data_IF_791916024297
#
_entry.id   IF_791916024297
#
_cell.length_a   1.000
_cell.length_b   1.000
_cell.length_c   1.000
_cell.angle_alpha   90.00
_cell.angle_beta   90.00
_cell.angle_gamma   90.00
#
_symmetry.space_group_name_H-M   'P 1'
#
loop_
_entity.id
_entity.type
_entity.pdbx_description
1 polymer ?
#
# COMPACT_ATOMS: atom_id res chain seq x y z
N UNK A 1 -6.91 -16.76 12.44
CA UNK A 1 -6.47 -14.95 12.01
C UNK A 1 -8.24 -14.38 12.56
N UNK A 2 -8.04 -13.84 13.58
CA UNK A 2 -9.57 -12.98 13.66
C UNK A 2 -9.27 -11.67 13.15
N UNK A 3 -10.45 -11.23 12.89
CA UNK A 3 -10.34 -9.53 12.04
C UNK A 3 -9.37 -8.36 12.93
N UNK A 4 -9.71 -8.72 14.16
CA UNK A 4 -8.90 -7.51 14.74
C UNK A 4 -7.50 -7.68 14.48
N UNK A 5 -6.90 -9.09 14.84
CA UNK A 5 -5.31 -9.26 14.76
C UNK A 5 -5.03 -8.83 13.38
N UNK A 6 -5.90 -9.33 12.26
CA UNK A 6 -5.81 -8.61 10.91
C UNK A 6 -5.49 -6.90 10.43
N UNK A 7 -5.99 -6.14 11.07
CA UNK A 7 -6.77 -5.09 11.19
C UNK A 7 -5.54 -4.10 11.93
N UNK A 8 -5.04 -4.90 13.35
CA UNK A 8 -4.08 -4.38 13.99
C UNK A 8 -2.91 -3.88 13.26
N UNK A 9 -2.11 -5.41 13.08
CA UNK A 9 -1.15 -6.07 12.47
C UNK A 9 -0.53 -5.90 11.20
N UNK A 10 -1.72 -5.21 10.36
CA UNK A 10 -1.77 -5.01 8.62
C UNK A 10 -0.63 -3.75 8.61
N UNK A 11 0.44 -3.62 8.37
CA UNK A 11 1.37 -2.29 7.95
C UNK A 11 2.32 -2.40 6.55
N UNK A 12 2.92 -1.65 6.48
CA UNK A 12 3.90 -1.81 5.05
C UNK A 12 4.96 -2.51 5.53
N UNK A 13 5.46 -3.68 4.71
CA UNK A 13 5.88 -4.72 4.94
C UNK A 13 6.81 -4.41 3.70
N UNK A 14 8.19 -4.06 3.84
CA UNK A 14 8.50 -3.70 2.18
C UNK A 14 10.20 -4.73 2.79
N UNK A 15 10.55 -5.13 3.63
CA UNK A 15 11.74 -6.58 3.61
C UNK A 15 10.81 -8.17 3.76
N UNK A 16 10.98 -8.46 2.61
CA UNK A 16 10.65 -9.56 2.39
C UNK A 16 11.82 -10.78 1.64
N UNK A 17 10.86 -11.97 1.67
CA UNK A 17 12.49 -12.88 1.03
C UNK A 17 11.99 -13.25 -0.53
N UNK A 18 12.20 -13.63 -1.48
CA UNK A 18 12.43 -13.63 -2.87
C UNK A 18 11.67 -15.02 -3.15
N UNK A 19 10.84 -15.79 -1.93
CA UNK A 19 10.32 -17.16 -2.10
C UNK A 19 8.81 -16.75 -2.92
N UNK A 20 8.85 -17.78 -3.79
CA UNK A 20 7.37 -17.48 -4.60
C UNK A 20 6.18 -17.92 -3.30
N UNK A 21 4.68 -16.87 -3.75
CA UNK A 21 3.77 -16.76 -3.18
C UNK A 21 2.68 -18.34 -3.94
N UNK A 22 2.35 -19.25 -2.97
CA UNK A 22 1.89 -20.39 -4.10
C UNK A 22 0.68 -19.86 -4.66
N UNK A 23 -0.01 -20.31 -5.79
CA UNK A 23 -1.07 -19.90 -6.47
C UNK A 23 -2.37 -19.95 -5.54
N UNK A 24 -2.71 -21.26 -4.63
CA UNK A 24 -3.98 -20.98 -3.99
C UNK A 24 -3.72 -19.98 -2.77
N UNK A 25 -2.33 -19.34 -2.35
CA UNK A 25 -2.88 -18.06 -1.47
C UNK A 25 -2.92 -17.15 -2.27
N UNK A 26 -2.24 -17.33 -3.98
CA UNK A 26 -2.85 -15.91 -4.81
C UNK A 26 -4.51 -15.82 -4.93
N UNK A 27 -4.85 -16.70 -4.92
CA UNK A 27 -6.55 -17.05 -5.20
C UNK A 27 -7.61 -16.63 -4.10
N UNK A 28 -6.54 -16.70 -2.98
CA UNK A 28 -7.69 -16.31 -1.36
C UNK A 28 -7.32 -14.69 -1.62
N UNK A 29 -6.30 -14.26 -2.00
CA UNK A 29 -5.84 -12.59 -2.25
C UNK A 29 -6.60 -12.37 -2.80
N UNK A 30 -6.64 -12.13 -4.46
CA UNK A 30 -7.72 -11.94 -5.25
C UNK A 30 -9.03 -12.56 -4.75
N UNK A 31 -9.63 -13.39 -4.26
CA UNK A 31 -11.09 -13.79 -4.06
C UNK A 31 -11.51 -12.90 -2.97
N UNK A 32 -10.69 -12.72 -1.74
CA UNK A 32 -11.07 -11.21 -1.11
C UNK A 32 -10.99 -10.56 -1.12
N UNK A 33 -10.23 -9.27 -2.10
CA UNK A 33 -10.13 -8.06 -2.91
C UNK A 33 -11.71 -8.39 -3.32
N UNK A 34 -12.60 -8.98 -4.00
CA UNK A 34 -13.74 -8.52 -5.25
C UNK A 34 -14.45 -8.76 -3.84
N UNK A 35 -14.83 -9.46 -2.72
CA UNK A 35 -15.75 -9.17 -1.72
C UNK A 35 -15.98 -7.47 -1.14
N UNK A 36 -15.75 -6.82 -1.16
CA UNK A 36 -15.43 -5.73 -0.94
C UNK A 36 -16.53 -5.01 -1.72
N UNK A 37 -16.91 -3.88 -1.25
CA UNK A 37 -18.28 -2.97 -1.83
C UNK A 37 -17.44 -2.40 -2.86
N UNK A 38 -18.93 -1.96 -3.74
CA UNK A 38 -18.43 -0.63 -4.84
C UNK A 38 -19.67 -0.18 -5.13
N UNK A 39 -19.40 0.67 -5.34
CA UNK A 39 -20.54 2.17 -5.74
C UNK A 39 -21.56 1.29 -6.95
N UNK A 40 -23.06 1.37 -6.46
CA UNK A 40 -24.36 0.55 -7.38
C UNK A 40 -23.60 -1.01 -7.67
N UNK A 41 -22.80 -1.49 -6.87
CA UNK A 41 -22.18 -2.77 -7.65
C UNK A 41 -21.76 -3.11 -8.68
N UNK A 42 -21.14 -1.83 -9.21
CA UNK A 42 -20.62 -1.82 -10.66
C UNK A 42 -19.42 -2.47 -10.68
N UNK A 43 -18.82 -2.98 -9.94
CA UNK A 43 -17.35 -3.73 -9.72
C UNK A 43 -16.55 -3.57 -11.25
N UNK A 44 -16.39 -1.90 -11.29
CA UNK A 44 -15.59 -1.61 -12.35
C UNK A 44 -14.12 -1.47 -12.07
N UNK A 45 -13.26 -2.68 -11.67
CA UNK A 45 -12.18 -3.13 -11.61
C UNK A 45 -11.28 -4.18 -11.75
N UNK A 46 -9.86 -3.92 -12.30
CA UNK A 46 -9.50 -4.90 -13.14
C UNK A 46 -8.09 -5.34 -11.92
N UNK A 47 -8.22 -6.11 -11.49
CA UNK A 47 -6.82 -6.56 -10.91
C UNK A 47 -5.59 -7.43 -11.49
N UNK A 48 -4.75 -7.10 -11.60
CA UNK A 48 -3.16 -7.78 -12.24
C UNK A 48 -2.33 -8.24 -11.70
N UNK A 49 -2.20 -9.48 -11.71
CA UNK A 49 -0.46 -9.76 -10.96
C UNK A 49 0.23 -9.97 -11.93
N UNK A 50 1.22 -9.78 -11.11
CA UNK A 50 2.53 -9.56 -11.46
C UNK A 50 4.01 -9.63 -11.50
N UNK A 51 4.34 -11.44 -11.45
CA UNK A 51 5.48 -12.29 -11.16
C UNK A 51 6.42 -12.51 -11.91
N UNK A 52 6.28 -12.30 -13.22
CA UNK A 52 7.62 -12.43 -14.27
C UNK A 52 8.43 -11.50 -13.96
N UNK A 53 9.76 -12.28 -14.02
CA UNK A 53 10.75 -11.80 -14.04
C UNK A 53 10.95 -10.31 -15.02
N UNK A 54 10.95 -10.72 -16.10
CA UNK A 54 11.30 -10.19 -17.30
C UNK A 54 10.06 -8.77 -17.20
N UNK A 55 8.81 -8.56 -16.51
CA UNK A 55 7.97 -7.35 -16.77
C UNK A 55 8.67 -6.83 -15.32
N UNK A 56 8.74 -7.25 -14.32
CA UNK A 56 9.79 -6.57 -13.21
C UNK A 56 10.46 -5.86 -13.50
N UNK A 57 11.84 -6.28 -14.36
CA UNK A 57 12.84 -5.83 -15.02
C UNK A 57 12.40 -4.60 -15.50
N UNK A 58 11.63 -4.35 -16.25
CA UNK A 58 11.32 -2.88 -16.84
C UNK A 58 10.32 -1.89 -15.89
N UNK A 59 9.68 -2.73 -14.90
CA UNK A 59 9.31 -1.57 -13.83
C UNK A 59 9.95 -1.30 -13.39
N UNK A 60 11.25 -1.98 -12.37
CA UNK A 60 12.08 -1.40 -11.55
C UNK A 60 12.75 0.01 -11.47
N UNK A 61 13.12 -0.18 -12.89
CA UNK A 61 13.84 1.62 -13.09
C UNK A 61 13.11 2.74 -12.91
N UNK A 62 11.59 2.22 -13.56
CA UNK A 62 10.62 3.08 -13.43
C UNK A 62 10.44 3.38 -12.21
N UNK A 63 10.29 2.71 -11.33
CA UNK A 63 9.52 2.46 -9.95
C UNK A 63 10.81 3.27 -9.26
N UNK A 64 12.46 3.48 -9.36
CA UNK A 64 13.25 3.98 -8.75
C UNK A 64 13.40 5.45 -8.97
N UNK A 65 13.04 5.59 -10.39
CA UNK A 65 13.03 7.42 -10.97
C UNK A 65 12.01 7.69 -10.33
N UNK A 66 10.58 7.37 -10.44
CA UNK A 66 9.49 7.98 -9.56
C UNK A 66 9.79 8.04 -7.90
N UNK A 67 10.20 7.29 -7.08
CA UNK A 67 10.46 7.55 -5.93
C UNK A 67 11.78 8.32 -5.90
N UNK A 68 12.58 8.71 -6.51
CA UNK A 68 13.64 9.68 -6.70
C UNK A 68 12.71 11.41 -6.94
N UNK A 69 11.86 11.70 -7.58
CA UNK A 69 10.58 12.31 -8.13
C UNK A 69 9.88 12.66 -6.93
N UNK A 70 9.33 11.88 -5.97
CA UNK A 70 8.51 11.68 -4.98
C UNK A 70 9.50 12.34 -3.56
N UNK A 71 10.68 12.38 -3.21
CA UNK A 71 11.67 12.70 -2.42
C UNK A 71 11.85 13.94 -2.91
N UNK A 72 12.10 14.79 -4.13
CA UNK A 72 12.72 15.61 -4.12
C UNK A 72 11.58 16.98 -4.24
N UNK A 73 10.35 16.53 -4.59
CA UNK A 73 8.81 17.30 -5.08
C UNK A 73 8.16 16.96 -3.50
N UNK A 74 7.12 15.89 -3.50
CA UNK A 74 5.96 15.90 -2.39
C UNK A 74 6.69 16.03 -1.46
N UNK A 75 8.11 15.08 -1.33
CA UNK A 75 8.56 14.90 0.14
C UNK A 75 9.75 15.79 1.12
N UNK A 76 10.16 16.53 0.02
CA UNK A 76 11.02 17.49 0.24
C UNK A 76 11.64 18.30 1.25
N UNK A 77 10.36 18.99 1.76
CA UNK A 77 10.88 20.28 2.87
C UNK A 77 10.53 19.52 4.25
N UNK A 78 10.05 17.89 3.86
CA UNK A 78 10.00 17.58 5.17
C UNK A 78 11.57 16.53 5.29
N UNK A 79 11.77 16.28 4.14
CA UNK A 79 13.22 15.65 4.40
C UNK A 79 14.44 16.80 4.68
N UNK A 80 13.85 17.54 4.13
CA UNK A 80 14.94 18.72 4.22
C UNK A 80 15.05 19.10 6.21
N UNK A 81 14.30 19.23 6.49
CA UNK A 81 14.02 19.32 8.22
C UNK A 81 14.02 18.31 8.62
N UNK A 82 14.21 16.74 8.40
CA UNK A 82 14.23 15.58 9.54
C UNK A 82 15.98 15.93 8.91
N UNK A 83 16.49 16.27 8.18
CA UNK A 83 18.26 16.02 7.73
C UNK A 83 18.55 16.92 8.56
N UNK A 84 18.17 18.21 8.96
CA UNK A 84 18.76 19.32 9.38
C UNK A 84 18.55 19.46 11.11
N UNK A 85 18.01 18.37 11.54
CA UNK A 85 17.32 18.15 13.08
C UNK A 85 17.07 16.23 13.10
N UNK A 86 18.04 15.42 12.95
CA UNK A 86 17.57 14.15 13.08
C UNK A 86 17.44 13.37 14.42
N UNK A 87 17.44 13.80 15.30
CA UNK A 87 17.28 13.03 16.84
C UNK A 87 16.31 13.71 17.09
N UNK A 88 15.16 14.65 16.60
CA UNK A 88 13.75 15.26 16.80
C UNK A 88 13.24 13.73 16.95
N UNK A 89 12.18 13.19 17.56
CA UNK A 89 11.27 11.99 17.40
C UNK A 89 10.37 11.87 15.68
N UNK A 90 9.81 13.19 15.38
CA UNK A 90 9.16 13.44 14.44
C UNK A 90 10.27 13.06 13.08
N UNK A 91 11.19 13.87 12.78
CA UNK A 91 12.35 13.38 11.96
C UNK A 91 12.84 12.31 11.78
N UNK A 92 13.42 12.07 13.25
CA UNK A 92 13.80 10.28 12.90
C UNK A 92 12.82 9.42 12.35
N UNK A 93 11.47 9.50 12.73
CA UNK A 93 10.40 8.60 12.28
C UNK A 93 10.29 9.07 10.47
N UNK A 94 10.48 10.07 10.14
CA UNK A 94 10.39 10.91 8.22
C UNK A 94 11.50 9.81 7.81
N UNK A 95 13.15 9.80 8.48
CA UNK A 95 13.99 9.30 7.97
C UNK A 95 13.99 7.72 7.88
N UNK A 96 13.41 7.33 9.01
CA UNK A 96 13.29 5.75 8.57
C UNK A 96 12.03 5.44 7.97
N UNK A 97 11.12 6.38 7.96
CA UNK A 97 9.91 6.05 6.33
C UNK A 97 10.95 5.87 5.09
N UNK A 98 12.02 7.15 4.89
CA UNK A 98 12.56 7.13 4.12
C UNK A 98 13.30 5.95 3.79
N UNK A 99 14.14 5.70 4.68
CA UNK A 99 15.12 4.58 4.38
C UNK A 99 14.02 3.14 4.33
N UNK A 100 12.96 2.84 4.81
CA UNK A 100 12.14 2.09 4.63
C UNK A 100 11.35 1.77 3.32
N UNK A 101 11.01 2.80 2.27
CA UNK A 101 10.94 3.13 1.80
C UNK A 101 11.63 2.88 0.03
N UNK A 102 12.95 3.36 0.66
CA UNK A 102 13.89 3.61 -0.90
C UNK A 102 14.37 2.44 -0.17
N UNK A 103 14.16 1.22 0.21
CA UNK A 103 14.86 -0.23 0.15
C UNK A 103 13.54 -0.66 -0.07
N UNK A 104 12.37 -0.56 -0.41
CA UNK A 104 11.92 -1.10 -1.02
C UNK A 104 12.26 -0.67 -2.82
N UNK A 105 12.16 0.44 -3.45
CA UNK A 105 12.66 1.21 -4.43
C UNK A 105 14.17 -0.11 -4.99
N UNK A 106 15.11 0.42 -4.28
CA UNK A 106 16.11 -0.16 -4.74
C UNK A 106 16.10 -1.67 -5.09
N UNK A 107 15.12 -2.66 -4.35
CA UNK A 107 14.88 -4.14 -4.36
C UNK A 107 13.54 -4.92 -4.74
N UNK A 108 12.90 -3.50 -6.08
CA UNK A 108 11.75 -3.75 -6.20
C UNK A 108 11.56 -5.03 -7.25
N UNK A 109 12.60 -5.39 -7.87
CA UNK A 109 12.21 -6.30 -9.11
C UNK A 109 12.50 -7.89 -7.77
N UNK A 110 12.70 -7.70 -7.11
CA UNK A 110 13.29 -9.13 -6.06
C UNK A 110 11.78 -9.71 -5.46
N UNK A 111 10.56 -8.63 -5.47
CA UNK A 111 9.72 -8.87 -4.75
C UNK A 111 8.95 -10.22 -5.81
N UNK A 112 8.56 -10.87 -5.15
CA UNK A 112 7.63 -12.60 -5.61
C UNK A 112 6.26 -12.10 -6.43
N UNK A 113 5.73 -10.51 -5.71
CA UNK A 113 4.34 -11.04 -6.25
C UNK A 113 4.14 -9.13 -6.67
N UNK A 114 3.44 -8.57 -7.70
CA UNK A 114 3.15 -7.27 -7.37
C UNK A 114 1.18 -7.69 -7.79
N UNK A 115 0.99 -6.51 -7.34
CA UNK A 115 -0.49 -6.31 -7.61
C UNK A 115 -0.97 -5.00 -8.14
N UNK A 116 -1.28 -5.07 -9.55
CA UNK A 116 -1.91 -3.53 -10.15
C UNK A 116 -3.40 -3.50 -9.87
N UNK A 117 -3.85 -2.49 -9.27
CA UNK A 117 -5.21 -2.33 -9.00
C UNK A 117 -5.53 -0.98 -10.22
N UNK A 118 -6.73 -1.28 -10.88
CA UNK A 118 -6.98 -0.12 -11.98
C UNK A 118 -8.35 -0.03 -11.72
N UNK A 119 -9.31 1.18 -12.15
CA UNK A 119 -10.51 1.25 -12.10
C UNK A 119 -10.99 2.10 -13.09
N UNK A 120 -12.55 2.26 -13.03
CA UNK A 120 -13.28 3.20 -13.99
C UNK A 120 -13.94 3.70 -13.20
N UNK A 121 -14.03 4.75 -13.13
CA UNK A 121 -15.09 5.69 -12.85
C UNK A 121 -15.18 5.52 -11.19
N UNK A 122 -13.94 6.09 -10.63
CA UNK A 122 -14.23 5.97 -9.09
C UNK A 122 -13.33 6.96 -8.65
N UNK A 123 -14.05 8.47 -8.66
CA UNK A 123 -13.04 9.52 -8.21
C UNK A 123 -12.82 9.99 -6.93
N UNK A 124 -13.19 8.96 -6.04
CA UNK A 124 -13.05 9.13 -4.28
C UNK A 124 -12.14 8.13 -4.09
N UNK A 125 -11.92 7.09 -5.15
CA UNK A 125 -11.24 5.70 -4.16
C UNK A 125 -12.34 4.74 -3.67
N UNK A 126 -13.36 5.18 -3.63
CA UNK A 126 -14.14 4.72 -2.37
C UNK A 126 -14.61 2.60 -2.94
N UNK A 127 -14.54 2.26 -3.79
CA UNK A 127 -14.56 0.70 -4.36
C UNK A 127 -13.06 0.22 -4.59
N UNK A 128 -12.18 0.76 -5.34
CA UNK A 128 -11.10 0.51 -5.54
C UNK A 128 -10.21 -0.35 -4.10
N UNK A 129 -10.01 1.52 -3.65
CA UNK A 129 -9.15 1.45 -2.10
C UNK A 129 -9.60 0.28 -0.98
N UNK A 130 -11.01 -0.23 -0.80
CA UNK A 130 -11.71 -0.98 0.10
C UNK A 130 -11.09 -2.41 -0.37
N UNK A 131 -11.32 -2.87 -2.40
CA UNK A 131 -11.02 -4.07 -2.60
C UNK A 131 -9.86 -4.38 -2.21
N UNK A 132 -8.47 -3.69 -2.54
CA UNK A 132 -7.10 -3.34 -2.39
C UNK A 132 -6.65 -3.37 -0.93
N UNK A 133 -7.55 -2.83 0.23
CA UNK A 133 -7.21 -3.62 0.99
C UNK A 133 -7.58 -4.87 1.82
N UNK A 134 -9.03 -5.13 1.04
CA UNK A 134 -9.41 -6.71 1.44
C UNK A 134 -8.16 -7.73 1.09
N UNK A 135 -7.31 -7.42 -0.20
CA UNK A 135 -6.83 -8.09 -0.84
C UNK A 135 -4.99 -8.01 -0.03
N UNK A 136 -4.91 -6.53 0.71
CA UNK A 136 -3.93 -6.78 1.75
C UNK A 136 -4.31 -7.41 3.39
N UNK A 137 -5.44 -7.61 3.97
CA UNK A 137 -5.72 -8.30 5.25
C UNK A 137 -6.05 -9.52 4.69
N UNK A 138 -6.00 -10.25 3.44
CA UNK A 138 -6.28 -11.73 3.35
C UNK A 138 -4.81 -12.10 2.74
N UNK A 139 -3.82 -11.15 2.45
CA UNK A 139 -2.21 -11.86 2.48
C UNK A 139 -1.60 -11.75 3.77
N UNK A 140 -2.33 -10.75 4.92
CA UNK A 140 -1.88 -10.66 6.17
C UNK A 140 -2.14 -11.87 6.82
N UNK A 141 -3.47 -12.54 6.72
CA UNK A 141 -4.12 -14.01 7.07
C UNK A 141 -3.51 -14.70 6.63
N UNK A 142 -2.66 -15.16 5.36
CA UNK A 142 -1.94 -15.76 4.96
C UNK A 142 -0.31 -15.69 5.43
N UNK A 143 0.29 -15.05 6.14
CA UNK A 143 0.88 -14.47 6.60
C UNK A 143 2.35 -13.69 5.54
N UNK A 144 1.40 -13.46 4.50
CA UNK A 144 2.40 -12.87 3.63
C UNK A 144 2.19 -11.36 4.04
N UNK A 145 3.40 -10.29 3.77
CA UNK A 145 3.54 -9.03 3.73
C UNK A 145 2.63 -8.44 2.56
N UNK A 146 2.40 -7.19 3.02
CA UNK A 146 1.77 -6.43 1.90
C UNK A 146 2.14 -4.83 1.76
N UNK A 147 2.82 -4.23 0.65
CA UNK A 147 3.25 -2.77 1.13
C UNK A 147 2.20 -1.80 -0.17
N UNK A 148 1.32 -1.14 -0.02
CA UNK A 148 1.01 -0.09 -0.87
C UNK A 148 1.43 1.15 -1.10
N UNK A 149 1.81 1.12 -3.09
CA UNK A 149 2.24 1.88 -3.05
C UNK A 149 1.76 2.90 -4.29
N UNK A 150 1.21 3.94 -4.82
CA UNK A 150 0.71 4.76 -5.76
C UNK A 150 1.90 5.89 -6.31
N UNK A 151 3.39 5.41 -6.04
CA UNK A 151 4.10 6.32 -6.90
C UNK A 151 4.06 6.29 -8.53
N UNK A 152 4.08 4.90 -8.85
CA UNK A 152 3.73 5.21 -10.51
C UNK A 152 3.54 5.76 -11.29
N UNK A 153 1.75 6.93 -10.68
CA UNK A 153 1.34 8.00 -10.84
C UNK A 153 2.21 9.02 -11.64
N UNK A 154 3.63 9.20 -11.48
CA UNK A 154 4.81 9.98 -12.20
C UNK A 154 5.20 9.66 -13.00
N UNK A 155 4.69 8.52 -13.82
CA UNK A 155 5.59 8.01 -14.94
C UNK A 155 4.22 6.64 -15.24
N UNK A 156 3.06 7.16 -15.03
CA UNK A 156 1.88 6.00 -15.19
C UNK A 156 1.63 5.59 -17.07
N UNK A 157 2.37 6.14 -17.92
CA UNK A 157 1.83 5.97 -18.92
C UNK A 157 2.74 4.64 -19.55
N UNK A 158 4.68 4.90 -19.08
CA UNK A 158 5.09 4.00 -19.39
C UNK A 158 4.99 2.29 -18.50
N UNK A 159 3.68 2.45 -17.62
CA UNK A 159 3.53 1.45 -16.53
C UNK A 159 2.31 0.64 -17.33
N UNK A 160 1.77 1.71 -17.81
CA UNK A 160 0.43 1.30 -18.98
C UNK A 160 1.06 0.51 -19.70
N UNK A 161 1.95 1.16 -20.91
CA UNK A 161 2.62 0.95 -22.09
C UNK A 161 3.32 -1.01 -21.56
N UNK A 162 3.90 -0.96 -20.54
CA UNK A 162 4.93 -2.51 -20.55
C UNK A 162 3.81 -3.32 -19.43
N UNK A 163 2.75 -2.87 -19.05
CA UNK A 163 1.29 -3.90 -18.46
C UNK A 163 0.41 -4.29 -19.37
N UNK A 164 0.48 -3.50 -20.84
CA UNK A 164 -0.14 -3.79 -21.99
C UNK A 164 -2.18 -3.42 -21.44
N UNK A 165 -1.75 -2.12 -20.45
CA UNK A 165 -3.61 -1.96 -20.28
C UNK A 165 -3.86 -1.07 -21.07
N UNK A 166 -5.32 -1.00 -21.51
CA UNK A 166 -5.89 -0.39 -23.36
C UNK A 166 -5.72 0.85 -22.62
N UNK A 167 -5.32 1.93 -23.19
CA UNK A 167 -5.05 3.35 -22.69
C UNK A 167 -7.12 4.17 -23.77
N UNK A 168 -7.73 3.90 -24.38
CA UNK A 168 -8.85 3.77 -24.82
C UNK A 168 -10.05 3.50 -24.19
N UNK A 169 -9.84 2.48 -23.21
CA UNK A 169 -10.96 2.23 -22.54
C UNK A 169 -11.16 2.82 -21.27
N UNK A 170 -9.89 3.76 -20.76
CA UNK A 170 -10.62 4.30 -19.71
C UNK A 170 -10.16 3.94 -18.49
N UNK A 171 -9.13 3.03 -18.33
CA UNK A 171 -8.72 2.42 -17.06
C UNK A 171 -7.50 3.23 -16.41
N UNK A 172 -7.94 3.29 -15.33
CA UNK A 172 -7.30 4.18 -14.75
C UNK A 172 -6.49 3.54 -13.48
N UNK A 173 -5.14 3.67 -13.69
CA UNK A 173 -4.25 3.07 -12.30
C UNK A 173 -4.53 4.05 -10.84
N UNK A 174 -4.21 3.07 -9.72
CA UNK A 174 -5.11 3.32 -8.59
C UNK A 174 -3.91 3.17 -7.32
N UNK A 175 -2.86 2.01 -7.69
CA UNK A 175 -2.09 1.66 -6.90
C UNK A 175 -1.63 0.56 -7.56
N UNK A 176 -0.61 -0.02 -6.81
CA UNK A 176 1.02 -1.02 -7.01
C UNK A 176 0.80 -1.65 -5.77
N UNK A 177 0.18 -2.91 -5.21
CA UNK A 177 0.44 -3.69 -3.83
C UNK A 177 1.80 -4.88 -4.60
N UNK A 178 2.97 -4.68 -3.18
CA UNK A 178 4.30 -5.63 -3.43
C UNK A 178 4.07 -6.69 -2.38
N UNK A 179 4.00 -7.77 -2.78
CA UNK A 179 3.93 -9.27 -1.60
C UNK A 179 5.08 -9.66 -1.47
N UNK A 180 5.38 -10.52 -0.15
CA UNK A 180 6.24 -11.31 0.10
C UNK A 180 6.27 -12.00 0.98
N UNK A 181 6.84 -12.68 1.80
CA UNK A 181 6.97 -13.45 3.32
C UNK A 181 7.63 -12.35 3.78
N UNK A 182 7.20 -11.85 4.90
CA UNK A 182 8.52 -10.88 5.37
C UNK A 182 9.54 -11.47 6.25
N UNK A 183 10.56 -10.41 6.41
CA UNK A 183 11.81 -10.97 7.05
C UNK A 183 11.40 -10.33 8.39
N UNK A 184 11.05 -9.21 8.68
CA UNK A 184 10.66 -8.86 10.16
C UNK A 184 9.52 -9.62 10.94
N UNK A 185 9.40 -9.14 12.27
CA UNK A 185 8.15 -9.08 13.18
C UNK A 185 6.93 -8.52 12.55
N UNK A 186 5.32 -9.40 12.59
CA UNK A 186 4.24 -8.75 12.87
C UNK A 186 3.97 -7.98 14.32
N UNK A 187 3.45 -6.51 14.00
CA UNK A 187 3.41 -5.55 15.64
C UNK A 187 1.99 -5.02 15.02
N UNK A 188 1.29 -4.41 16.13
CA UNK A 188 0.53 -3.31 16.47
C UNK A 188 1.18 -2.00 15.54
N UNK A 189 0.92 -0.61 14.44
CA UNK A 189 1.24 -0.38 13.94
C UNK A 189 0.85 1.23 14.99
N UNK A 190 1.67 2.22 15.18
CA UNK A 190 1.63 3.27 15.40
C UNK A 190 0.57 4.00 15.22
N UNK A 191 -0.36 4.90 15.74
CA UNK A 191 -1.58 5.47 15.29
C UNK A 191 -1.78 6.34 16.25
N UNK A 192 -2.09 7.75 15.83
CA UNK A 192 -2.76 8.91 16.46
C UNK A 192 -3.84 8.25 17.44
N UNK A 193 -4.11 8.44 18.80
CA UNK A 193 -5.14 8.14 19.52
C UNK A 193 -6.94 7.94 18.95
N UNK A 194 -7.58 7.36 18.78
CA UNK A 194 -8.92 7.50 18.18
C UNK A 194 -9.94 9.08 18.60
N UNK A 195 -9.70 8.98 19.55
CA UNK A 195 -10.08 10.17 20.60
C UNK A 195 -9.83 11.96 19.88
N UNK A 196 -8.24 11.85 19.10
CA UNK A 196 -7.62 12.87 18.62
C UNK A 196 -8.47 13.25 16.93
N UNK A 197 -8.72 11.90 16.83
CA UNK A 197 -9.32 12.21 14.95
C UNK A 197 -11.04 11.84 14.65
N UNK A 198 -11.16 12.11 16.00
CA UNK A 198 -12.93 11.59 15.76
C UNK A 198 -13.70 12.69 16.77
N UNK A 199 -14.57 12.94 15.91
CA UNK A 199 -15.71 13.58 16.35
C UNK A 199 -17.29 13.41 16.50
N UNK A 200 -18.26 13.74 17.26
CA UNK A 200 -19.32 13.03 17.77
C UNK A 200 -20.66 14.39 16.73
N UNK A 201 -21.38 14.19 15.99
CA UNK A 201 -22.15 14.73 15.59
C UNK A 201 -21.84 15.73 14.86
N UNK A 202 -21.29 16.89 15.05
CA UNK A 202 -20.65 17.76 14.80
C UNK A 202 -19.06 17.70 14.38
N UNK A 203 -18.27 18.32 13.85
CA UNK A 203 -16.88 18.69 13.93
C UNK A 203 -16.54 19.65 14.69
N UNK A 204 -14.90 18.80 15.65
CA UNK A 204 -14.44 19.99 16.47
C UNK A 204 -15.25 19.04 18.14
N UNK A 205 -16.56 18.72 18.09
CA UNK A 205 -16.89 17.95 19.21
C UNK A 205 -16.72 16.50 20.07
N UNK A 206 -16.24 16.67 20.95
CA UNK A 206 -15.98 15.68 21.67
C UNK A 206 -16.61 14.51 20.95
N UNK A 207 -16.10 13.34 21.15
CA UNK A 207 -16.69 11.68 21.70
C UNK A 207 -17.37 11.36 22.98
N UNK A 208 -17.05 11.61 23.74
CA UNK A 208 -17.66 11.83 25.46
C UNK A 208 -17.06 10.63 25.86
N UNK A 209 -15.66 10.02 25.32
CA UNK A 209 -14.63 9.13 25.57
C UNK A 209 -13.73 9.33 24.85
N UNK A 210 -12.35 8.60 25.65
CA UNK A 210 -11.21 8.84 25.19
C UNK A 210 -10.52 6.85 25.59
N UNK A 211 -9.91 7.06 23.99
CA UNK A 211 -9.26 5.46 23.64
C UNK A 211 -7.86 6.02 23.16
N UNK A 212 -7.08 5.57 24.88
CA UNK A 212 -5.43 5.94 24.91
C UNK A 212 -4.96 5.04 24.43
N UNK A 213 -4.80 3.80 24.25
CA UNK A 213 -4.14 2.70 23.51
C UNK A 213 -5.05 1.94 23.01
N UNK A 214 -4.45 0.75 22.08
CA UNK A 214 -5.29 0.00 20.94
C UNK A 214 -5.86 -0.98 21.99
N UNK A 215 -7.20 -1.20 21.37
CA UNK A 215 -8.08 -2.05 22.56
C UNK A 215 -7.75 -3.42 22.25
N UNK A 216 -7.07 -3.57 21.13
CA UNK A 216 -6.74 -5.28 20.52
C UNK A 216 -5.43 -5.46 21.25
N UNK A 217 -5.02 -6.31 22.31
CA UNK A 217 -3.72 -6.36 22.64
C UNK A 217 -2.72 -7.56 21.75
#
# INVERSE_FOLDING_TARGET
MDVYEALYTTRAMRRVKPDPIPVDVQQRILDAAVRAPSGGNTQNWRFMLVDEPAVKAQLGPIYRECMAQLWVTIYKDRLDAANAAPDEPENAEMLRIQRSAQHLADHFEEYPLLLFSFVQFDPTGGSIFPATWSAMLAARAEGVGASLTSVFFFQIDKVLDILGVPKDEGWLFSSCVTFGYPTGRWGVAARRPVHEVSFRNRWGESLGFEIPEPLWP
#
